data_IF_291674043742
#
_entry.id   IF_291674043742
#
_cell.length_a   1.000
_cell.length_b   1.000
_cell.length_c   1.000
_cell.angle_alpha   90.00
_cell.angle_beta   90.00
_cell.angle_gamma   90.00
#
_symmetry.space_group_name_H-M   'P 1'
#
loop_
_entity.id
_entity.type
_entity.pdbx_description
1 polymer ?
#
# COMPACT_ATOMS: atom_id res chain seq x y z
N UNK A 1 -10.00 4.23 10.49
CA UNK A 1 -9.46 2.99 9.83
C UNK A 1 -8.85 2.87 10.66
N UNK A 2 -8.64 1.99 11.66
CA UNK A 2 -7.55 1.11 12.53
C UNK A 2 -5.89 0.95 12.33
N UNK A 3 -5.04 1.71 12.66
CA UNK A 3 -3.61 1.58 12.44
C UNK A 3 -3.18 -0.05 12.30
N UNK A 4 -3.85 -0.78 12.93
CA UNK A 4 -3.91 -2.49 12.90
C UNK A 4 -4.41 -2.87 11.64
N UNK A 5 -5.22 -1.97 10.43
CA UNK A 5 -5.45 -2.50 9.17
C UNK A 5 -4.49 -2.44 7.85
N UNK A 6 -3.87 -1.21 8.71
CA UNK A 6 -2.94 -0.58 7.62
C UNK A 6 -1.87 -1.43 7.72
N UNK A 7 -1.05 -1.89 8.71
CA UNK A 7 0.03 -2.66 8.84
C UNK A 7 -0.18 -4.59 8.75
N UNK A 8 -1.52 -4.97 8.54
CA UNK A 8 -1.60 -6.03 8.47
C UNK A 8 -1.03 -6.71 7.05
N UNK A 9 -0.50 -7.41 6.88
CA UNK A 9 0.84 -8.33 6.23
C UNK A 9 -0.46 -8.90 5.06
N UNK A 10 -1.52 -9.72 5.46
CA UNK A 10 -2.61 -9.86 4.19
C UNK A 10 -3.25 -9.02 3.54
N UNK A 11 -3.54 -7.96 4.02
CA UNK A 11 -4.11 -6.51 3.11
C UNK A 11 -2.53 -5.80 2.46
N UNK A 12 -1.32 -5.82 2.56
CA UNK A 12 -0.38 -5.72 1.56
C UNK A 12 -0.54 -5.88 0.06
N UNK A 13 -0.27 -5.44 -0.60
CA UNK A 13 -0.82 -5.87 -2.15
C UNK A 13 -0.30 -4.52 -3.46
N UNK A 14 -0.35 -4.87 -4.36
CA UNK A 14 0.25 -4.08 -5.59
C UNK A 14 -1.06 -3.43 -6.36
N UNK A 15 -0.69 -2.21 -6.68
CA UNK A 15 -1.79 -1.33 -7.66
C UNK A 15 -0.68 -1.27 -8.71
N UNK A 16 -1.40 -1.63 -10.18
CA UNK A 16 -0.77 -2.04 -11.53
C UNK A 16 -1.48 -0.93 -12.01
N UNK A 17 -0.75 0.32 -12.33
CA UNK A 17 -1.46 1.39 -13.21
C UNK A 17 -0.51 1.22 -14.47
N UNK A 18 -1.53 0.87 -15.47
CA UNK A 18 -0.89 1.00 -16.73
C UNK A 18 -0.94 2.55 -17.75
N UNK A 19 0.49 2.76 -17.91
CA UNK A 19 0.75 3.50 -18.74
C UNK A 19 0.41 3.16 -20.42
N UNK A 20 0.68 3.85 -20.94
CA UNK A 20 1.07 4.04 -22.70
C UNK A 20 1.65 2.87 -23.20
N UNK A 21 3.12 2.40 -22.52
CA UNK A 21 3.98 1.07 -22.83
C UNK A 21 4.33 0.14 -21.99
N UNK A 22 4.13 0.64 -20.37
CA UNK A 22 4.07 -0.18 -19.90
C UNK A 22 3.05 -0.28 -18.49
N UNK A 23 3.57 -1.50 -18.04
CA UNK A 23 2.91 -1.82 -16.57
C UNK A 23 3.69 -1.14 -15.36
N UNK A 24 3.30 -0.20 -14.43
CA UNK A 24 3.99 -0.09 -13.67
C UNK A 24 3.08 -0.46 -11.99
N UNK A 25 3.59 -0.82 -11.11
CA UNK A 25 3.83 -2.09 -9.96
C UNK A 25 3.89 -1.03 -8.59
N UNK A 26 3.14 -0.52 -7.81
CA UNK A 26 2.89 0.24 -6.54
C UNK A 26 2.94 -0.54 -5.47
N UNK A 27 3.43 -0.53 -4.31
CA UNK A 27 3.05 -0.82 -3.19
C UNK A 27 1.70 -0.62 -3.06
N UNK A 28 0.41 -1.07 -2.16
CA UNK A 28 -0.72 -0.35 -1.66
C UNK A 28 -1.36 -1.80 -0.23
N UNK A 29 -2.22 -1.05 0.06
CA UNK A 29 -3.09 -1.37 0.96
C UNK A 29 -4.63 -2.06 0.76
N UNK A 30 -5.31 -3.00 0.55
CA UNK A 30 -6.43 -3.08 1.06
C UNK A 30 -6.85 -2.98 2.10
N UNK A 31 -7.88 -1.55 2.05
CA UNK A 31 -8.50 -1.01 3.16
C UNK A 31 -10.30 -1.75 3.16
N UNK A 32 -10.79 -1.76 2.33
CA UNK A 32 -11.97 -2.06 2.21
C UNK A 32 -12.38 -3.56 1.70
N UNK A 33 -11.62 -3.90 1.34
CA UNK A 33 -11.75 -5.66 0.52
C UNK A 33 -11.66 -5.33 -0.74
N UNK A 34 -12.07 -6.74 -1.39
CA UNK A 34 -11.90 -7.07 -2.79
C UNK A 34 -12.55 -5.75 -3.70
N UNK A 35 -12.42 -5.37 -5.03
CA UNK A 35 -13.36 -4.81 -5.63
C UNK A 35 -13.00 -3.37 -5.26
N UNK A 36 -12.91 -3.14 -4.03
CA UNK A 36 -12.66 -0.99 -3.71
C UNK A 36 -11.58 -0.53 -4.28
N UNK A 37 -11.11 0.69 -3.83
CA UNK A 37 -10.32 1.02 -4.13
C UNK A 37 -8.96 0.61 -3.39
N UNK A 38 -8.14 0.53 -3.86
CA UNK A 38 -6.79 0.53 -3.09
C UNK A 38 -6.17 1.60 -2.63
N UNK A 39 -5.66 1.91 -1.01
CA UNK A 39 -4.84 2.42 -0.69
C UNK A 39 -3.23 2.69 -1.63
N UNK A 40 -2.72 3.95 -2.24
CA UNK A 40 -1.64 3.57 -3.27
C UNK A 40 -0.92 4.79 -3.28
N UNK A 41 0.19 5.09 -3.89
CA UNK A 41 0.74 5.77 -4.22
C UNK A 41 1.45 7.03 -3.13
N UNK A 42 1.21 8.41 -3.42
CA UNK A 42 1.87 9.40 -2.88
C UNK A 42 0.87 9.26 -1.02
N UNK A 43 -0.10 9.16 -0.82
CA UNK A 43 -0.73 8.76 0.48
C UNK A 43 -0.12 7.57 1.25
N UNK A 44 -0.28 6.32 0.52
CA UNK A 44 0.94 5.22 0.98
C UNK A 44 2.20 5.90 1.61
N UNK A 45 3.04 6.67 1.17
CA UNK A 45 4.35 6.78 1.25
C UNK A 45 3.94 7.81 1.86
N UNK A 46 3.41 8.88 2.48
CA UNK A 46 2.89 9.50 3.60
C UNK A 46 3.11 8.79 4.83
N UNK A 47 2.14 7.53 4.15
CA UNK A 47 1.96 6.59 5.79
C UNK A 47 3.16 5.90 6.29
N UNK A 48 4.04 5.67 4.86
CA UNK A 48 4.65 4.68 5.73
C UNK A 48 5.92 5.62 6.55
N UNK A 49 6.44 6.83 5.99
CA UNK A 49 6.95 8.17 7.01
C UNK A 49 6.28 8.00 8.37
N UNK A 50 4.83 8.35 8.35
CA UNK A 50 4.02 8.55 9.58
C UNK A 50 4.15 6.99 10.65
N UNK A 51 3.72 6.05 10.14
CA UNK A 51 3.92 4.84 10.81
C UNK A 51 5.53 4.38 10.75
N UNK A 52 6.41 4.21 10.23
CA UNK A 52 7.71 4.49 10.76
C UNK A 52 8.12 5.15 12.28
N UNK A 53 7.76 6.65 12.11
CA UNK A 53 7.83 7.55 13.50
C UNK A 53 7.19 6.64 14.45
N UNK A 54 6.46 5.80 14.55
CA UNK A 54 5.77 5.31 15.35
C UNK A 54 6.20 3.43 15.99
N UNK A 55 7.25 3.36 14.99
CA UNK A 55 7.91 1.81 14.99
C UNK A 55 7.05 0.67 14.53
N UNK A 56 5.74 1.36 13.08
CA UNK A 56 5.48 0.13 12.07
C UNK A 56 6.04 0.52 11.54
N UNK A 57 6.47 -0.89 10.30
CA UNK A 57 7.58 -0.64 8.98
C UNK A 57 6.33 -0.83 7.93
N UNK A 58 5.93 -0.42 7.02
CA UNK A 58 5.23 -0.79 5.66
C UNK A 58 6.03 -1.22 4.75
N UNK A 59 5.76 -2.16 3.69
CA UNK A 59 6.48 -2.67 2.74
C UNK A 59 6.99 -1.64 1.57
N UNK A 60 7.90 -1.15 1.04
CA UNK A 60 8.69 0.21 0.34
C UNK A 60 8.06 -0.77 -1.27
N UNK A 61 8.20 -2.12 -1.18
CA UNK A 61 8.53 -2.21 -2.50
C UNK A 61 7.12 -3.70 -2.18
N UNK A 62 6.94 -4.28 -3.09
CA UNK A 62 5.74 -5.60 -3.21
C UNK A 62 6.71 -6.82 -2.64
N UNK A 63 6.46 -7.69 -1.60
CA UNK A 63 6.56 -9.47 -1.77
C UNK A 63 6.83 -10.00 -3.01
N UNK A 64 8.22 -10.38 -3.20
CA UNK A 64 8.16 -11.07 -4.69
C UNK A 64 7.54 -12.44 -4.79
#
# INVERSE_FOLDING_TARGET
>A
MPVAHLVDANRQCEHHQRGQAEVHRYPAVDLFGPEKPLLWGVTYFFLCELLGEVGHELPLSSPA
#
